data_IF_792277110021
#
_entry.id   IF_792277110021
#
_cell.length_a   1.000
_cell.length_b   1.000
_cell.length_c   1.000
_cell.angle_alpha   90.00
_cell.angle_beta   90.00
_cell.angle_gamma   90.00
#
_symmetry.space_group_name_H-M   'P 1'
#
loop_
_entity.id
_entity.type
_entity.pdbx_description
1 polymer ?
#
# COMPACT_ATOMS: atom_id res chain seq x y z
N UNK A 1 -1.31 5.09 6.58
CA UNK A 1 -0.56 6.52 6.06
C UNK A 1 -0.68 5.92 4.56
N UNK A 2 -0.97 6.89 3.86
CA UNK A 2 -0.56 6.93 2.46
C UNK A 2 0.23 7.93 1.89
N UNK A 3 1.50 7.52 0.98
CA UNK A 3 2.15 8.17 0.67
C UNK A 3 2.11 8.26 -1.26
N UNK A 4 2.61 9.35 -1.42
CA UNK A 4 3.02 9.59 -3.16
C UNK A 4 4.36 10.32 -3.27
N UNK A 5 4.73 9.49 -4.14
CA UNK A 5 6.05 9.85 -4.95
C UNK A 5 5.77 10.17 -6.82
N UNK A 6 5.57 11.72 -7.10
CA UNK A 6 5.77 11.91 -8.67
C UNK A 6 6.84 12.43 -9.38
N UNK A 7 7.42 11.85 -10.45
CA UNK A 7 8.90 12.49 -11.39
C UNK A 7 8.61 12.95 -12.46
N UNK A 8 8.91 14.05 -13.22
CA UNK A 8 8.97 14.19 -14.44
C UNK A 8 9.51 13.26 -15.27
N UNK A 9 9.02 12.94 -16.06
CA UNK A 9 8.92 11.88 -17.50
C UNK A 9 10.28 11.32 -17.87
N UNK A 10 11.10 12.52 -17.90
CA UNK A 10 12.25 12.42 -18.77
C UNK A 10 13.36 12.69 -17.74
N UNK A 11 13.29 12.15 -16.31
CA UNK A 11 14.15 11.66 -15.40
C UNK A 11 14.68 10.39 -15.35
N UNK A 12 15.92 10.16 -15.79
CA UNK A 12 16.81 8.92 -15.49
C UNK A 12 16.25 8.45 -14.12
N UNK A 13 16.31 6.93 -13.75
CA UNK A 13 15.56 6.16 -12.68
C UNK A 13 16.73 6.48 -11.31
N UNK A 14 17.83 6.53 -11.47
CA UNK A 14 18.96 6.90 -10.65
C UNK A 14 18.98 8.14 -10.46
N UNK A 15 17.94 9.28 -10.93
CA UNK A 15 18.30 10.41 -10.35
C UNK A 15 16.39 10.93 -9.78
N UNK A 16 15.92 9.95 -10.10
CA UNK A 16 14.55 9.53 -9.77
C UNK A 16 14.60 8.92 -8.24
N UNK A 17 15.26 8.19 -7.86
CA UNK A 17 15.61 7.94 -7.05
C UNK A 17 16.50 9.00 -5.93
N UNK A 18 17.62 9.34 -6.15
CA UNK A 18 18.07 10.64 -5.89
C UNK A 18 17.26 11.78 -5.22
N UNK A 19 16.56 12.76 -6.24
CA UNK A 19 15.69 13.48 -5.76
C UNK A 19 14.57 12.76 -4.52
N UNK A 20 14.34 11.61 -4.84
CA UNK A 20 13.35 11.29 -3.69
C UNK A 20 13.87 11.10 -2.47
N UNK A 21 15.37 10.53 -2.20
CA UNK A 21 15.78 10.51 -1.29
C UNK A 21 16.39 12.19 -0.63
N UNK A 22 16.65 12.94 -1.26
CA UNK A 22 17.24 14.19 -1.13
C UNK A 22 15.65 14.88 -0.39
N UNK A 23 14.15 14.54 -1.03
CA UNK A 23 12.99 15.10 -0.47
C UNK A 23 13.12 14.66 0.86
N UNK A 24 13.57 13.33 1.74
CA UNK A 24 13.30 12.44 2.74
C UNK A 24 14.08 13.48 3.45
N UNK A 25 15.42 13.39 3.38
CA UNK A 25 16.28 14.31 4.19
C UNK A 25 15.81 15.67 4.68
N UNK A 26 15.10 16.59 3.34
CA UNK A 26 14.79 17.32 3.81
C UNK A 26 13.76 17.94 4.39
N UNK A 27 12.51 16.79 4.57
CA UNK A 27 11.73 16.35 5.53
C UNK A 27 11.89 16.39 7.20
N UNK A 28 12.94 15.11 7.00
CA UNK A 28 13.82 14.60 8.33
C UNK A 28 14.48 15.84 9.19
N UNK A 29 15.39 17.00 7.89
CA UNK A 29 16.24 17.62 8.70
C UNK A 29 15.35 19.03 9.23
N UNK A 30 14.44 19.33 8.91
CA UNK A 30 13.92 20.55 8.10
C UNK A 30 12.92 20.56 9.33
N UNK A 31 12.32 19.67 9.33
CA UNK A 31 10.87 19.86 10.04
C UNK A 31 10.71 18.56 11.28
N UNK A 32 12.27 17.58 11.72
CA UNK A 32 12.13 16.86 12.70
C UNK A 32 11.19 16.81 13.61
N UNK A 33 10.79 17.89 14.17
CA UNK A 33 9.70 17.84 15.61
C UNK A 33 8.51 18.14 14.55
N UNK A 34 7.89 19.26 14.10
CA UNK A 34 6.58 19.44 13.21
C UNK A 34 6.40 18.18 12.18
N UNK A 35 7.08 17.43 11.95
CA UNK A 35 6.76 16.02 11.12
C UNK A 35 6.15 15.19 11.46
N UNK A 36 6.93 14.84 13.04
CA UNK A 36 6.21 14.18 14.14
C UNK A 36 5.10 14.04 14.91
N UNK A 37 4.30 15.51 14.69
CA UNK A 37 3.25 15.61 14.86
C UNK A 37 2.00 15.83 13.17
N UNK A 38 2.51 16.23 12.41
CA UNK A 38 2.13 16.57 11.13
C UNK A 38 1.50 15.62 10.62
N UNK A 39 -0.03 15.37 10.42
CA UNK A 39 -0.76 14.04 10.03
C UNK A 39 -0.33 14.03 8.04
N UNK A 40 -0.36 15.36 7.76
CA UNK A 40 0.44 15.86 6.30
C UNK A 40 1.41 16.42 6.25
N UNK A 41 2.18 15.93 5.15
CA UNK A 41 3.46 16.36 4.80
C UNK A 41 3.70 16.62 2.84
N UNK A 42 4.50 18.00 2.40
CA UNK A 42 4.42 17.94 0.86
C UNK A 42 5.65 18.83 0.66
N UNK A 43 6.18 17.95 -0.14
CA UNK A 43 7.37 18.53 -1.00
C UNK A 43 7.92 18.75 -2.46
N UNK A 44 7.61 20.00 -3.28
CA UNK A 44 7.41 20.09 -4.51
C UNK A 44 9.42 20.65 -4.54
N UNK A 45 9.27 20.13 -5.85
CA UNK A 45 10.22 20.71 -6.83
C UNK A 45 10.47 20.59 -8.20
N UNK A 46 11.75 20.91 -8.55
CA UNK A 46 11.39 21.06 -10.18
C UNK A 46 10.80 19.79 -10.77
N UNK A 47 11.91 18.89 -10.31
CA UNK A 47 11.67 17.10 -11.14
C UNK A 47 10.87 16.53 -9.69
N UNK A 48 10.83 16.45 -9.02
CA UNK A 48 9.88 15.29 -8.07
C UNK A 48 9.20 16.08 -7.23
N UNK A 49 8.22 15.28 -6.95
CA UNK A 49 7.19 15.79 -5.45
C UNK A 49 6.87 14.58 -4.83
N UNK A 50 7.15 15.13 -3.41
CA UNK A 50 6.78 14.01 -2.29
C UNK A 50 5.52 14.56 -1.85
N UNK A 51 5.05 13.53 -1.05
CA UNK A 51 3.78 13.58 0.06
C UNK A 51 3.09 12.40 0.70
N UNK A 52 2.85 12.43 1.84
CA UNK A 52 2.44 11.92 2.71
C UNK A 52 1.24 12.64 3.17
N UNK A 53 -0.19 11.75 3.60
CA UNK A 53 -1.05 11.60 4.57
C UNK A 53 -1.51 10.72 5.68
N UNK A 54 -1.62 10.91 6.68
CA UNK A 54 -2.03 9.92 7.98
C UNK A 54 -3.71 10.10 7.94
N UNK A 55 -4.17 8.64 8.30
CA UNK A 55 -5.64 8.42 7.79
C UNK A 55 -6.21 9.04 6.85
N UNK A 56 -6.17 9.90 5.77
CA UNK A 56 -6.91 10.14 4.93
C UNK A 56 -6.23 9.89 3.29
N UNK A 57 -6.47 8.89 2.23
CA UNK A 57 -6.66 8.88 1.20
C UNK A 57 -5.69 9.94 0.12
N UNK A 58 -4.91 9.90 -0.43
CA UNK A 58 -4.24 11.34 -1.04
C UNK A 58 -5.44 10.78 -2.73
N UNK A 59 -6.00 11.83 -3.11
CA UNK A 59 -7.05 11.73 -3.98
C UNK A 59 -5.87 12.59 -5.58
N UNK A 60 -5.74 11.87 -6.52
CA UNK A 60 -5.66 12.10 -7.80
C UNK A 60 -6.36 11.87 -8.93
N UNK A 61 -6.68 13.35 -9.20
CA UNK A 61 -7.17 13.50 -10.88
C UNK A 61 -7.01 12.41 -11.24
N UNK A 62 -7.91 11.45 -12.11
CA UNK A 62 -8.11 10.74 -13.01
C UNK A 62 -7.49 9.30 -12.61
N UNK A 63 -7.25 9.17 -11.05
CA UNK A 63 -6.47 7.40 -10.73
C UNK A 63 -7.48 7.18 -9.75
N UNK A 64 -8.20 5.95 -9.99
CA UNK A 64 -9.21 5.30 -9.00
C UNK A 64 -7.92 4.62 -7.91
N UNK A 65 -8.23 4.85 -6.67
CA UNK A 65 -7.83 4.32 -5.50
C UNK A 65 -7.62 2.72 -5.51
N UNK A 66 -6.49 2.13 -5.11
CA UNK A 66 -6.03 0.91 -4.96
C UNK A 66 -6.76 0.41 -3.99
N UNK A 67 -8.06 -0.89 -3.97
CA UNK A 67 -9.10 -1.44 -3.14
C UNK A 67 -7.87 -1.29 -1.56
N UNK A 68 -8.97 -1.36 -0.79
CA UNK A 68 -7.86 -1.49 0.61
C UNK A 68 -7.11 -2.80 0.47
N UNK A 69 -6.07 -3.24 1.10
CA UNK A 69 -5.48 -4.87 1.32
C UNK A 69 -6.60 -5.19 2.41
N UNK A 70 -7.21 -6.32 1.82
CA UNK A 70 -8.10 -7.15 2.72
C UNK A 70 -7.59 -7.41 3.93
N UNK A 71 -8.05 -6.89 4.84
CA UNK A 71 -7.72 -7.45 6.36
C UNK A 71 -7.52 -8.89 6.54
N UNK A 72 -6.92 -10.13 6.98
CA UNK A 72 -6.94 -11.23 7.14
C UNK A 72 -7.94 -11.81 8.27
N UNK A 73 -9.33 -12.09 7.43
CA UNK A 73 -10.31 -12.55 8.08
C UNK A 73 -9.98 -13.76 9.17
N UNK A 74 -9.21 -13.04 10.28
CA UNK A 74 -9.14 -13.78 11.64
C UNK A 74 -10.18 -14.17 12.37
N UNK A 75 -10.88 -14.92 12.44
CA UNK A 75 -11.78 -15.33 12.67
C UNK A 75 -13.37 -16.43 12.64
N UNK A 76 -12.64 -17.56 12.16
CA UNK A 76 -13.80 -18.48 11.78
C UNK A 76 -14.63 -19.22 12.72
N UNK A 77 -15.39 -18.87 13.75
CA UNK A 77 -16.27 -19.26 14.59
C UNK A 77 -17.17 -20.29 14.48
N UNK A 78 -16.70 -22.06 14.65
CA UNK A 78 -17.06 -23.04 14.47
C UNK A 78 -18.90 -22.85 14.29
N UNK A 79 -19.78 -23.00 13.39
CA UNK A 79 -21.15 -23.04 13.70
C UNK A 79 -21.64 -24.25 14.71
N UNK A 80 -22.78 -24.53 15.55
CA UNK A 80 -22.78 -25.06 16.19
C UNK A 80 -23.39 -26.62 15.51
N UNK A 81 -23.89 -27.69 15.76
CA UNK A 81 -24.20 -28.66 15.26
C UNK A 81 -25.55 -29.09 15.18
N UNK A 82 -26.29 -29.53 14.36
CA UNK A 82 -27.21 -30.40 13.50
C UNK A 82 -28.59 -29.79 13.40
N UNK A 83 -29.25 -29.66 12.58
CA UNK A 83 -30.52 -30.06 12.27
C UNK A 83 -31.30 -30.20 10.83
N UNK A 84 -31.60 -31.56 10.86
CA UNK A 84 -31.74 -32.25 9.85
C UNK A 84 -33.31 -31.06 8.33
N UNK A 85 -32.31 -31.53 7.27
CA UNK A 85 -33.62 -30.99 6.16
C UNK A 85 -32.77 -30.75 4.52
N UNK A 86 -32.54 -31.92 4.04
CA UNK A 86 -31.98 -32.00 2.62
C UNK A 86 -31.97 -31.02 1.60
N UNK A 87 -30.96 -30.46 1.17
CA UNK A 87 -30.62 -30.20 0.02
C UNK A 87 -28.57 -30.48 -0.71
N UNK A 88 -28.69 -31.03 -1.89
CA UNK A 88 -26.65 -31.96 -1.66
C UNK A 88 -25.82 -30.41 -1.94
N UNK A 89 -25.01 -30.45 -1.14
CA UNK A 89 -23.69 -29.15 -1.59
C UNK A 89 -23.09 -30.09 -2.22
N UNK A 90 -22.78 -29.52 -3.45
CA UNK A 90 -21.20 -29.91 -4.10
C UNK A 90 -20.13 -29.50 -3.49
N UNK A 91 -19.21 -30.56 -2.92
CA UNK A 91 -18.00 -30.27 -2.57
C UNK A 91 -16.99 -30.49 -3.90
N UNK A 92 -16.68 -29.02 -4.31
CA UNK A 92 -15.17 -28.78 -4.94
C UNK A 92 -14.56 -28.63 -3.92
N UNK A 93 -13.65 -29.55 -4.18
CA UNK A 93 -11.89 -29.83 -3.79
C UNK A 93 -10.95 -28.94 -4.60
N UNK A 94 -11.04 -27.82 -4.24
CA UNK A 94 -9.78 -27.11 -4.88
C UNK A 94 -8.37 -27.79 -4.65
N UNK A 95 -7.68 -28.27 -4.97
CA UNK A 95 -6.12 -28.42 -4.53
C UNK A 95 -5.35 -27.45 -5.45
N UNK A 96 -4.82 -26.47 -4.56
CA UNK A 96 -3.93 -25.43 -4.76
C UNK A 96 -2.38 -25.69 -4.67
N UNK A 97 -1.70 -26.30 -5.80
CA UNK A 97 -0.67 -26.51 -5.48
C UNK A 97 0.23 -25.28 -5.75
N UNK A 98 1.02 -25.04 -4.44
CA UNK A 98 2.03 -24.02 -4.35
C UNK A 98 3.03 -24.56 -5.31
N UNK A 99 3.81 -24.35 -6.05
CA UNK A 99 4.67 -24.11 -6.48
C UNK A 99 5.56 -22.67 -6.25
N UNK A 100 6.27 -23.60 -5.09
CA UNK A 100 8.02 -22.94 -4.66
C UNK A 100 8.64 -22.47 -5.85
N UNK A 101 8.97 -21.11 -5.91
CA UNK A 101 10.02 -20.99 -6.96
C UNK A 101 11.14 -20.18 -6.18
N UNK A 102 11.53 -21.16 -5.46
CA UNK A 102 13.12 -20.98 -4.53
C UNK A 102 14.36 -20.47 -5.69
N UNK A 103 15.30 -19.90 -5.50
CA UNK A 103 16.49 -19.51 -6.13
C UNK A 103 16.68 -18.44 -7.30
N UNK A 104 18.19 -17.66 -7.15
CA UNK A 104 18.15 -16.59 -8.11
C UNK A 104 19.04 -15.48 -7.60
N UNK A 105 19.82 -15.42 -6.69
CA UNK A 105 21.60 -15.27 -6.68
C UNK A 105 21.27 -13.89 -6.57
#
# INVERSE_FOLDING_TARGET
MYGLAQYTRDLPPSECTSCLIDYLAVIDNHEGESVTNSTEVSVMGFSCYLTYQVNEPIHIAGMALPPPAAEPLTGSSPPPPVGNGKTPLIAALAAVAVAIFSAGV
#
